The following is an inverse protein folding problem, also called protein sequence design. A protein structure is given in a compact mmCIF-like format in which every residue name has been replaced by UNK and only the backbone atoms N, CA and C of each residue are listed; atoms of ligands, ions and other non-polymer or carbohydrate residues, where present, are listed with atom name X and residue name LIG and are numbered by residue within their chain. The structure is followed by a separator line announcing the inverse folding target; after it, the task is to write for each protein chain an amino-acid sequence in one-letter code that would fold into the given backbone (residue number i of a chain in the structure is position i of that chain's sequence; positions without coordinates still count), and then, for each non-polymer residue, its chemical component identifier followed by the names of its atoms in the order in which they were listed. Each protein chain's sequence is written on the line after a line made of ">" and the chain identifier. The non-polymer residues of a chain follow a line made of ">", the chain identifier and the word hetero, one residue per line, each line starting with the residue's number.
data_IF_481530410931
#
_entry.id   IF_481530410931
#
_cell.length_a   1.000
_cell.length_b   1.000
_cell.length_c   1.000
_cell.angle_alpha   90.00
_cell.angle_beta   90.00
_cell.angle_gamma   90.00
#
_symmetry.space_group_name_H-M   'P 1'
#
loop_
_entity.id
_entity.type
_entity.pdbx_description
1 polymer ?
#
# COMPACT_ATOMS: atom_id res chain seq x y z
N UNK A 1 2.25 14.73 34.16
CA UNK A 1 1.10 14.17 34.41
C UNK A 1 0.96 12.68 34.01
N UNK A 2 1.46 11.49 34.91
CA UNK A 2 1.18 10.29 34.62
C UNK A 2 -0.39 9.94 34.03
N UNK A 3 -0.47 9.54 32.63
CA UNK A 3 -1.16 8.69 32.54
C UNK A 3 -1.24 7.28 32.27
N UNK A 4 -1.71 7.08 33.61
CA UNK A 4 -1.98 5.47 33.87
C UNK A 4 -2.38 4.48 33.06
N UNK A 5 -1.85 3.22 32.09
CA UNK A 5 -2.31 2.93 31.41
C UNK A 5 -2.95 1.61 32.20
N UNK A 6 -4.50 2.13 32.32
CA UNK A 6 -5.42 0.72 32.39
C UNK A 6 -5.19 -0.15 32.18
N UNK A 7 -5.31 -1.30 33.19
CA UNK A 7 -5.01 -2.99 32.86
C UNK A 7 -6.35 -3.48 32.28
N UNK A 8 -6.57 -3.35 30.72
CA UNK A 8 -8.14 -4.08 30.35
C UNK A 8 -7.63 -5.82 30.57
N UNK A 9 -8.17 -6.27 31.89
CA UNK A 9 -8.39 -7.83 32.16
C UNK A 9 -9.77 -7.62 31.76
N UNK A 10 -9.57 -8.49 30.33
CA UNK A 10 -11.43 -9.04 29.89
C UNK A 10 -10.21 -10.54 30.06
N UNK A 11 -11.36 -11.18 30.61
CA UNK A 11 -11.71 -13.02 30.84
C UNK A 11 -12.23 -13.30 29.51
N UNK A 12 -10.84 -13.70 28.86
CA UNK A 12 -11.25 -14.08 27.49
C UNK A 12 -12.03 -15.56 27.69
N UNK A 13 -13.09 -16.29 27.87
CA UNK A 13 -13.72 -17.59 27.37
C UNK A 13 -12.56 -17.65 25.94
N UNK A 14 -11.88 -18.92 25.97
CA UNK A 14 -11.22 -19.34 24.80
C UNK A 14 -12.63 -19.89 23.61
N UNK A 15 -12.94 -18.72 22.85
CA UNK A 15 -14.38 -19.07 22.07
C UNK A 15 -13.57 -19.52 20.59
N UNK A 16 -13.91 -20.76 20.89
CA UNK A 16 -13.26 -21.86 19.90
C UNK A 16 -13.81 -21.48 18.31
N UNK A 17 -12.74 -20.16 17.61
CA UNK A 17 -12.82 -20.32 16.37
C UNK A 17 -13.14 -21.28 15.73
N UNK A 18 -14.42 -21.98 14.54
CA UNK A 18 -14.23 -22.88 13.88
C UNK A 18 -13.31 -22.80 12.72
N UNK A 19 -12.62 -23.71 11.67
CA UNK A 19 -11.89 -23.71 10.43
C UNK A 19 -12.48 -24.26 9.15
N UNK A 20 -13.74 -24.36 9.46
CA UNK A 20 -14.78 -25.11 8.07
C UNK A 20 -15.21 -24.41 7.34
N UNK A 21 -15.57 -22.82 7.51
CA UNK A 21 -15.61 -21.52 6.62
C UNK A 21 -15.29 -20.31 7.10
N UNK A 22 -15.45 -19.17 6.21
CA UNK A 22 -15.12 -18.38 6.76
C UNK A 22 -16.48 -17.57 7.30
N UNK A 23 -17.91 -18.28 7.23
CA UNK A 23 -18.57 -17.90 8.55
C UNK A 23 -18.33 -18.17 9.92
N UNK A 24 -17.75 -19.25 10.01
CA UNK A 24 -17.34 -19.89 11.60
C UNK A 24 -15.87 -19.31 12.16
N UNK A 25 -14.59 -18.56 10.92
CA UNK A 25 -13.46 -17.90 11.28
C UNK A 25 -14.28 -16.68 11.98
N UNK A 26 -15.20 -16.06 10.92
CA UNK A 26 -15.92 -14.73 11.14
C UNK A 26 -17.56 -14.43 12.58
N UNK A 27 -17.07 -15.60 13.41
CA UNK A 27 -18.24 -15.90 14.01
C UNK A 27 -18.11 -14.76 15.11
N UNK A 28 -17.32 -14.66 15.87
CA UNK A 28 -16.62 -13.59 16.68
C UNK A 28 -16.42 -12.28 16.06
N UNK A 29 -16.18 -11.92 15.05
CA UNK A 29 -15.70 -10.66 14.45
C UNK A 29 -14.33 -10.87 14.49
N UNK A 30 -13.78 -9.94 13.10
CA UNK A 30 -12.42 -9.74 12.58
C UNK A 30 -11.31 -9.65 14.02
N UNK A 31 -11.86 -9.27 14.75
CA UNK A 31 -10.72 -9.34 15.59
C UNK A 31 -10.41 -10.20 16.83
N UNK A 32 -11.44 -11.04 16.72
CA UNK A 32 -10.95 -12.07 17.43
C UNK A 32 -10.47 -13.39 16.64
N UNK A 33 -10.57 -13.30 15.33
CA UNK A 33 -10.31 -13.82 14.63
C UNK A 33 -8.35 -13.65 14.27
N UNK A 34 -8.42 -12.13 13.70
CA UNK A 34 -6.81 -11.55 14.08
C UNK A 34 -6.26 -12.15 15.78
N UNK A 35 -6.62 -12.31 16.32
CA UNK A 35 -5.67 -12.19 17.81
C UNK A 35 -5.49 -13.60 18.24
N UNK A 36 -6.78 -14.35 17.74
CA UNK A 36 -6.60 -15.96 17.53
C UNK A 36 -5.50 -16.97 16.33
N UNK A 37 -5.57 -15.76 15.38
CA UNK A 37 -4.47 -16.36 14.13
C UNK A 37 -3.15 -16.05 14.48
N UNK A 38 -3.35 -14.74 15.34
CA UNK A 38 -1.64 -14.20 15.46
C UNK A 38 -1.16 -14.91 16.37
N UNK A 39 -1.97 -15.03 18.05
CA UNK A 39 -1.35 -15.91 18.99
C UNK A 39 -1.00 -17.20 18.57
N UNK A 40 -1.76 -18.02 17.50
CA UNK A 40 -1.09 -19.15 17.44
C UNK A 40 0.37 -19.19 16.45
N UNK A 41 0.67 -18.07 15.44
CA UNK A 41 1.42 -17.40 14.79
C UNK A 41 2.65 -17.60 15.47
N UNK A 42 2.60 -16.71 16.42
CA UNK A 42 3.94 -16.11 17.01
C UNK A 42 4.00 -17.17 17.93
N UNK A 43 3.20 -17.91 18.80
CA UNK A 43 4.07 -19.34 19.53
C UNK A 43 4.77 -19.85 18.95
N UNK A 44 4.72 -20.52 17.26
CA UNK A 44 4.85 -20.87 16.72
C UNK A 44 6.51 -20.40 15.64
N UNK A 45 6.43 -19.62 15.67
CA UNK A 45 7.27 -18.57 15.27
C UNK A 45 8.05 -17.89 16.11
N UNK A 46 7.89 -18.43 17.46
CA UNK A 46 9.17 -18.23 18.61
C UNK A 46 9.22 -16.52 18.61
N UNK A 47 8.28 -15.77 18.11
CA UNK A 47 8.51 -14.46 18.32
C UNK A 47 7.47 -13.78 17.52
N UNK A 48 6.92 -12.09 17.93
CA UNK A 48 5.91 -11.43 17.58
C UNK A 48 5.91 -11.46 15.71
N UNK A 49 4.41 -11.39 15.34
CA UNK A 49 4.55 -11.19 14.00
C UNK A 49 4.98 -10.01 13.38
N UNK A 50 5.64 -9.94 12.15
CA UNK A 50 6.46 -9.46 11.43
C UNK A 50 5.55 -7.77 11.31
N UNK A 51 6.48 -6.81 11.84
CA UNK A 51 5.85 -5.52 11.44
C UNK A 51 7.10 -4.89 10.69
N UNK A 52 6.05 -3.83 10.02
CA UNK A 52 6.93 -2.68 8.89
C UNK A 52 6.89 -1.25 9.48
N UNK A 53 8.05 -0.79 9.96
CA UNK A 53 8.28 0.55 9.96
C UNK A 53 9.03 1.12 8.69
N UNK A 54 8.01 2.41 8.12
CA UNK A 54 8.55 2.54 6.55
C UNK A 54 9.39 3.82 7.22
N UNK A 55 10.43 4.60 7.04
CA UNK A 55 10.92 5.72 7.16
C UNK A 55 11.67 6.48 5.95
N UNK A 56 11.72 7.90 5.53
CA UNK A 56 12.01 8.55 4.61
C UNK A 56 12.52 9.86 4.67
N UNK A 57 13.54 10.22 4.40
CA UNK A 57 14.59 10.78 4.42
C UNK A 57 14.78 11.70 3.29
N UNK A 58 14.48 13.34 3.28
CA UNK A 58 14.82 14.20 2.49
C UNK A 58 14.30 14.08 1.18
N UNK A 59 13.18 13.22 1.19
CA UNK A 59 12.62 13.78 0.07
C UNK A 59 12.30 14.68 -0.85
N UNK A 60 12.56 14.71 -2.04
CA UNK A 60 12.20 15.83 -3.17
C UNK A 60 12.17 15.11 -4.60
N UNK A 61 11.15 15.13 -5.27
CA UNK A 61 10.58 14.69 -6.71
C UNK A 61 10.41 16.60 -7.17
N UNK A 62 11.56 16.02 -8.83
CA UNK A 62 11.09 17.55 -9.52
C UNK A 62 10.72 16.64 -10.95
N UNK A 63 10.15 17.17 -11.89
CA UNK A 63 9.63 17.15 -13.03
C UNK A 63 9.95 17.98 -14.24
N UNK A 64 10.26 17.19 -15.13
CA UNK A 64 10.96 18.32 -16.18
C UNK A 64 9.93 18.44 -16.99
N UNK A 65 8.75 19.41 -17.25
CA UNK A 65 7.83 19.59 -18.15
C UNK A 65 8.14 20.74 -19.44
N UNK A 66 7.59 20.16 -20.52
CA UNK A 66 7.94 21.10 -21.51
C UNK A 66 6.60 21.85 -21.94
N UNK A 67 6.94 22.85 -21.45
CA UNK A 67 5.37 23.54 -21.82
C UNK A 67 5.79 25.13 -23.30
N UNK A 68 4.62 24.90 -23.99
CA UNK A 68 4.76 25.86 -24.80
C UNK A 68 4.57 27.20 -24.53
N UNK A 69 5.87 27.87 -24.71
CA UNK A 69 5.73 29.58 -24.19
C UNK A 69 4.52 30.29 -25.72
N UNK A 70 3.35 30.06 -24.46
CA UNK A 70 2.30 31.26 -24.62
C UNK A 70 2.22 32.52 -24.72
N UNK A 71 3.61 33.12 -24.46
CA UNK A 71 3.88 34.53 -23.98
C UNK A 71 3.04 35.95 -24.85
N UNK A 72 3.21 34.97 -25.96
CA UNK A 72 2.97 36.24 -27.09
C UNK A 72 1.28 36.19 -27.66
N UNK A 73 0.22 35.19 -27.18
CA UNK A 73 -1.14 35.19 -27.19
C UNK A 73 -1.63 36.08 -26.61
N UNK A 74 -1.88 37.17 -26.85
CA UNK A 74 -2.68 38.03 -26.58
C UNK A 74 -4.30 37.36 -26.52
N UNK A 75 -5.44 37.72 -25.03
CA UNK A 75 -6.87 36.94 -25.13
C UNK A 75 -7.54 38.19 -26.19
N UNK A 76 -7.13 37.84 -27.49
CA UNK A 76 -8.52 38.97 -28.02
C UNK A 76 -9.53 37.49 -28.79
N UNK A 77 -10.53 38.41 -28.98
CA UNK A 77 -11.75 38.00 -29.66
C UNK A 77 -11.69 36.60 -30.42
N UNK A 78 -12.74 35.82 -30.54
CA UNK A 78 -12.71 34.56 -31.48
C UNK A 78 -13.05 34.96 -32.70
N UNK A 79 -12.49 35.62 -33.59
CA UNK A 79 -13.28 36.28 -34.91
C UNK A 79 -11.75 35.07 -35.70
N UNK A 80 -12.22 34.39 -37.18
CA UNK A 80 -12.07 33.66 -37.95
C UNK A 80 -10.74 33.80 -38.32
N UNK A 81 -10.11 35.30 -38.47
CA UNK A 81 -8.71 35.82 -38.95
C UNK A 81 -7.69 35.29 -37.68
N UNK A 82 -8.20 35.73 -36.29
CA UNK A 82 -7.61 35.34 -35.05
C UNK A 82 -7.30 33.73 -34.97
N UNK A 83 -8.35 33.15 -35.29
CA UNK A 83 -8.17 31.43 -35.56
C UNK A 83 -6.89 31.01 -35.89
N UNK A 84 -7.42 31.01 -37.01
CA UNK A 84 -5.66 31.10 -38.16
C UNK A 84 -4.36 31.19 -37.38
N UNK A 85 -4.72 32.86 -37.25
CA UNK A 85 -3.36 33.69 -36.81
C UNK A 85 -2.51 33.20 -35.29
N UNK A 86 -3.75 32.60 -34.76
CA UNK A 86 -2.96 31.72 -33.16
C UNK A 86 -2.79 29.92 -33.35
N UNK A 87 -3.33 29.52 -34.96
CA UNK A 87 -2.73 28.19 -34.85
C UNK A 87 -1.52 28.16 -35.94
N UNK A 88 -1.03 29.55 -36.29
CA UNK A 88 0.18 29.67 -36.65
C UNK A 88 1.10 30.26 -35.81
N UNK A 89 0.88 31.16 -35.10
CA UNK A 89 1.71 30.99 -33.86
C UNK A 89 1.82 30.30 -33.11
N UNK A 90 0.91 28.95 -32.38
CA UNK A 90 1.02 27.44 -31.94
C UNK A 90 2.15 26.72 -32.55
N UNK A 91 2.09 26.78 -33.96
CA UNK A 91 2.80 26.22 -34.30
C UNK A 91 4.57 26.59 -34.38
N UNK A 92 4.63 28.34 -34.45
CA UNK A 92 5.95 28.47 -34.17
C UNK A 92 6.78 28.75 -33.00
N UNK A 93 5.40 28.59 -32.17
CA UNK A 93 5.71 28.55 -30.53
C UNK A 93 6.97 28.00 -30.12
N UNK A 94 8.09 27.89 -28.97
CA UNK A 94 8.90 28.10 -29.01
C UNK A 94 8.77 26.81 -27.57
N UNK A 95 8.97 25.64 -27.56
CA UNK A 95 9.25 24.44 -26.46
C UNK A 95 10.26 25.39 -25.72
N UNK A 96 9.63 25.35 -24.51
CA UNK A 96 10.53 25.71 -23.44
C UNK A 96 10.80 24.39 -22.08
N UNK A 97 11.63 24.18 -21.61
CA UNK A 97 11.63 23.29 -20.43
C UNK A 97 11.42 23.80 -19.10
N UNK A 98 10.54 23.57 -18.14
CA UNK A 98 10.44 24.24 -17.09
C UNK A 98 10.61 23.09 -16.06
N UNK A 99 11.43 23.16 -14.80
CA UNK A 99 11.22 22.03 -14.21
C UNK A 99 10.54 23.06 -12.80
N UNK A 100 9.51 21.32 -12.41
CA UNK A 100 8.70 21.43 -11.40
C UNK A 100 8.77 20.52 -10.30
N UNK A 101 9.34 21.13 -9.36
CA UNK A 101 9.20 20.34 -7.89
C UNK A 101 7.60 20.19 -7.41
N UNK A 102 7.29 18.71 -6.90
CA UNK A 102 6.53 18.15 -6.45
C UNK A 102 6.44 17.48 -4.94
N UNK A 103 7.88 16.87 -4.73
CA UNK A 103 8.09 17.24 -3.13
C UNK A 103 8.99 17.56 -3.34
N UNK A 104 8.91 18.83 -1.89
CA UNK A 104 10.50 19.79 -1.13
C UNK A 104 10.49 19.15 0.08
N UNK A 105 12.20 18.18 0.53
CA UNK A 105 12.55 17.95 1.26
C UNK A 105 11.33 17.49 2.28
N UNK A 106 10.95 16.52 1.90
CA UNK A 106 9.86 15.66 3.21
C UNK A 106 10.56 14.21 3.74
N UNK A 107 11.00 14.40 5.05
CA UNK A 107 10.80 13.38 6.08
C UNK A 107 9.92 12.94 7.04
N UNK A 108 9.84 11.66 7.15
CA UNK A 108 9.04 11.10 8.34
C UNK A 108 9.44 9.53 8.61
N UNK A 109 8.64 8.96 9.20
CA UNK A 109 8.19 7.60 9.63
C UNK A 109 6.75 7.31 9.79
N UNK A 110 6.22 6.27 9.17
CA UNK A 110 5.54 5.81 9.82
C UNK A 110 5.15 4.18 10.49
N UNK A 111 4.93 4.33 11.71
CA UNK A 111 4.95 3.63 12.52
C UNK A 111 4.26 2.28 12.08
N UNK A 112 4.97 1.19 12.67
CA UNK A 112 3.77 0.48 12.46
C UNK A 112 2.55 0.15 13.50
N UNK A 113 1.38 -0.59 13.35
CA UNK A 113 0.25 -0.65 14.24
C UNK A 113 -0.68 0.94 14.24
N UNK A 114 0.09 1.85 12.93
CA UNK A 114 -0.54 3.36 13.39
C UNK A 114 -1.65 3.76 12.51
N UNK A 115 -2.42 4.46 11.95
CA UNK A 115 -2.95 4.84 10.70
C UNK A 115 -2.79 6.00 10.81
N UNK A 116 -1.84 6.67 9.69
CA UNK A 116 -0.99 7.87 9.38
C UNK A 116 -2.27 8.53 8.38
N UNK A 117 -2.54 9.69 8.61
CA UNK A 117 -3.49 10.60 7.96
C UNK A 117 -2.18 11.85 6.74
N UNK A 118 -2.61 11.77 5.81
CA UNK A 118 -2.07 12.64 5.30
C UNK A 118 -2.49 13.88 4.47
N UNK A 119 -2.92 14.87 4.73
CA UNK A 119 -3.54 16.13 4.38
C UNK A 119 -2.93 16.73 3.32
N UNK A 120 -3.80 17.56 2.57
CA UNK A 120 -2.73 18.96 1.85
C UNK A 120 -3.78 18.79 0.77
N UNK A 121 -4.11 20.67 0.31
CA UNK A 121 -4.28 20.72 -1.29
C UNK A 121 -4.37 19.63 -2.44
N UNK A 122 -4.99 19.48 -3.41
CA UNK A 122 -4.85 19.38 -4.49
C UNK A 122 -3.73 19.64 -4.92
N UNK A 123 -2.51 18.80 -5.63
CA UNK A 123 -1.66 19.10 -6.46
C UNK A 123 -0.12 18.96 -5.10
N UNK A 124 -0.85 18.92 -3.73
CA UNK A 124 0.67 19.16 -3.00
C UNK A 124 1.28 17.73 -2.98
N UNK A 125 1.15 17.02 -3.59
CA UNK A 125 2.16 15.84 -4.24
C UNK A 125 2.14 14.60 -3.23
N UNK A 126 0.56 14.45 -2.30
CA UNK A 126 0.12 13.04 -1.70
C UNK A 126 0.14 11.81 -2.52
N UNK A 127 -0.45 12.11 -3.54
CA UNK A 127 -0.23 10.64 -4.35
C UNK A 127 1.09 10.04 -4.97
N UNK A 128 2.29 11.58 -4.75
CA UNK A 128 3.37 11.06 -5.33
C UNK A 128 4.23 10.57 -4.54
N UNK A 129 4.22 11.35 -2.93
CA UNK A 129 4.53 10.59 -1.70
C UNK A 129 3.92 9.20 -1.68
N UNK A 130 2.91 8.63 -1.86
CA UNK A 130 2.40 7.44 -1.34
C UNK A 130 2.86 6.19 -2.39
N UNK A 131 3.12 7.29 -3.97
CA UNK A 131 3.53 6.16 -4.51
C UNK A 131 4.86 5.70 -4.40
N UNK A 132 5.69 6.43 -3.95
CA UNK A 132 6.98 6.76 -3.93
C UNK A 132 7.42 5.74 -2.65
N UNK A 133 6.20 5.77 -1.54
CA UNK A 133 6.68 4.40 -0.39
C UNK A 133 5.75 3.69 -0.23
N UNK A 134 4.82 3.21 -1.76
CA UNK A 134 4.96 1.75 -2.06
C UNK A 134 5.40 1.04 -3.08
N UNK A 135 7.05 1.71 -3.44
CA UNK A 135 7.32 1.44 -4.79
C UNK A 135 6.91 1.43 -6.29
N UNK A 136 5.78 1.88 -5.97
CA UNK A 136 5.49 2.50 -7.25
C UNK A 136 5.32 3.23 -8.39
N UNK A 137 6.12 4.77 -7.67
CA UNK A 137 6.30 5.64 -8.17
C UNK A 137 7.48 5.70 -9.43
N UNK A 138 6.31 6.12 -11.31
CA UNK A 138 7.02 6.27 -12.60
C UNK A 138 8.66 6.73 -12.48
N UNK A 139 9.70 6.16 -12.53
CA UNK A 139 10.56 6.49 -12.62
C UNK A 139 10.93 6.98 -14.53
N UNK A 140 10.31 7.71 -14.74
CA UNK A 140 10.29 8.22 -16.28
C UNK A 140 11.94 9.26 -16.45
N UNK A 141 12.42 9.23 -17.63
CA UNK A 141 13.80 10.28 -17.83
C UNK A 141 13.59 11.68 -17.43
N UNK A 142 12.34 12.23 -17.74
CA UNK A 142 11.73 13.33 -17.03
C UNK A 142 11.96 13.47 -15.76
N UNK A 143 11.79 12.66 -14.35
CA UNK A 143 11.50 12.91 -13.20
C UNK A 143 12.78 12.48 -12.68
N UNK A 144 13.30 13.13 -11.39
CA UNK A 144 13.99 13.27 -10.60
C UNK A 144 13.91 12.81 -9.01
N UNK A 145 14.23 11.93 -8.52
CA UNK A 145 13.69 11.99 -7.12
C UNK A 145 15.16 11.68 -6.22
N UNK A 146 15.11 12.28 -5.36
CA UNK A 146 16.30 12.70 -3.86
C UNK A 146 15.96 11.78 -2.96
N UNK A 147 16.72 11.97 -1.62
CA UNK A 147 16.07 11.22 -0.45
C UNK A 147 16.51 9.65 -0.74
N UNK A 148 15.89 8.94 0.82
CA UNK A 148 16.44 7.65 1.14
C UNK A 148 14.62 7.48 1.58
N UNK A 149 14.49 5.99 1.30
CA UNK A 149 13.65 5.15 2.03
C UNK A 149 13.90 3.66 2.42
N UNK A 150 13.46 3.43 3.21
CA UNK A 150 13.77 1.93 4.30
C UNK A 150 12.97 1.65 4.85
N UNK A 151 12.80 0.34 4.88
CA UNK A 151 11.63 -0.27 5.83
C UNK A 151 12.65 -1.27 6.50
N UNK A 152 12.12 -1.02 7.78
CA UNK A 152 12.87 -2.13 9.05
C UNK A 152 14.18 -2.00 9.16
N UNK A 153 14.75 -0.32 8.51
CA UNK A 153 16.22 -0.03 8.39
C UNK A 153 16.83 -0.83 6.69
N UNK A 154 16.00 -1.32 6.26
CA UNK A 154 16.50 -1.68 4.76
C UNK A 154 16.39 -0.96 3.82
N UNK A 155 17.28 -0.85 3.04
CA UNK A 155 17.00 -0.13 1.63
C UNK A 155 15.76 -0.27 0.51
N UNK A 156 15.02 0.60 0.12
CA UNK A 156 13.65 0.44 -0.32
C UNK A 156 13.97 -0.34 -2.07
N UNK A 157 15.48 -0.14 -2.81
CA UNK A 157 16.26 -0.75 -3.93
C UNK A 157 16.55 -2.24 -3.41
N UNK A 158 17.20 -2.10 -2.07
CA UNK A 158 17.39 -3.77 -2.17
C UNK A 158 16.07 -4.62 -2.20
N UNK A 159 14.99 -4.07 -1.24
CA UNK A 159 13.78 -4.64 -1.40
C UNK A 159 12.84 -5.09 -2.88
N UNK A 160 12.95 -3.99 -3.50
CA UNK A 160 12.29 -3.50 -4.91
C UNK A 160 10.98 -4.72 -5.40
N UNK A 161 12.02 -6.14 -5.34
CA UNK A 161 11.07 -7.19 -5.63
C UNK A 161 10.30 -8.15 -4.65
N UNK A 162 10.52 -7.55 -2.99
CA UNK A 162 9.55 -8.16 -2.02
C UNK A 162 8.61 -6.67 -1.45
N UNK A 163 8.62 -5.79 -1.84
CA UNK A 163 7.68 -4.91 -1.76
C UNK A 163 6.10 -5.42 -1.79
N UNK A 164 5.89 -5.90 -2.91
CA UNK A 164 4.70 -6.28 -3.32
C UNK A 164 4.14 -7.24 -2.06
N UNK A 165 5.31 -8.11 -1.84
CA UNK A 165 4.50 -8.88 -0.73
C UNK A 165 4.29 -8.37 0.80
N UNK A 166 4.70 -6.81 1.01
CA UNK A 166 4.26 -6.21 2.65
C UNK A 166 3.89 -5.01 2.69
N UNK A 167 4.13 -4.34 0.89
CA UNK A 167 3.21 -3.16 0.69
C UNK A 167 1.92 -3.15 -0.57
N UNK A 168 1.45 -2.87 -0.05
CA UNK A 168 -0.08 -2.70 -1.03
C UNK A 168 -0.33 -1.15 -0.93
N UNK A 169 -0.47 -1.08 -2.29
CA UNK A 169 -1.50 0.48 -3.23
C UNK A 169 -2.10 0.37 -3.50
N UNK A 170 -3.34 1.14 -3.04
CA UNK A 170 -4.92 1.41 -3.56
C UNK A 170 -4.94 2.49 -4.00
N UNK A 171 -5.17 2.62 -5.56
CA UNK A 171 -5.56 3.98 -6.47
C UNK A 171 -6.37 4.66 -6.09
N UNK A 172 -6.32 6.66 -6.37
CA UNK A 172 -7.77 6.83 -6.32
C UNK A 172 -8.83 6.77 -7.72
N UNK A 173 -8.60 5.84 -8.84
CA UNK A 173 -9.68 4.92 -9.22
C UNK A 173 -9.33 3.64 -9.32
N UNK A 174 -10.59 3.09 -8.63
CA UNK A 174 -10.77 1.24 -8.62
C UNK A 174 -10.96 1.04 -10.71
N UNK A 175 -10.36 -0.15 -10.48
CA UNK A 175 -10.00 -0.71 -12.10
C UNK A 175 -11.06 -1.93 -11.53
N UNK A 176 -12.02 -2.27 -11.70
CA UNK A 176 -13.12 -3.47 -12.07
C UNK A 176 -13.26 -3.96 -13.35
N UNK A 177 -13.80 -5.83 -13.41
CA UNK A 177 -13.90 -5.90 -14.25
C UNK A 177 -15.67 -6.18 -14.34
N UNK A 178 -16.17 -5.41 -15.67
CA UNK A 178 -17.89 -4.83 -15.26
C UNK A 178 -18.44 -6.30 -15.29
N UNK A 179 -17.92 -7.40 -16.10
CA UNK A 179 -18.77 -8.48 -16.24
C UNK A 179 -18.52 -9.44 -15.09
N UNK A 180 -17.67 -9.25 -13.85
CA UNK A 180 -17.29 -9.96 -12.86
C UNK A 180 -18.27 -9.54 -11.47
N UNK A 181 -19.10 -10.15 -10.44
CA UNK A 181 -19.49 -9.83 -9.42
C UNK A 181 -18.61 -9.28 -8.49
N UNK A 182 -18.73 -9.12 -7.01
CA UNK A 182 -17.55 -8.83 -5.67
C UNK A 182 -17.13 -9.94 -5.92
N UNK A 183 -18.02 -11.72 -5.72
CA UNK A 183 -17.15 -12.74 -5.12
C UNK A 183 -16.48 -13.02 -5.92
N UNK A 184 -17.00 -13.19 -7.21
CA UNK A 184 -16.22 -13.57 -8.66
C UNK A 184 -14.52 -13.06 -8.71
N UNK A 185 -14.77 -11.00 -8.41
CA UNK A 185 -13.84 -10.85 -8.55
C UNK A 185 -12.15 -10.89 -7.27
N UNK A 186 -13.07 -11.12 -5.61
CA UNK A 186 -12.12 -11.72 -4.65
C UNK A 186 -12.06 -13.21 -5.03
N UNK A 187 -12.17 -13.80 -5.70
CA UNK A 187 -12.16 -15.64 -5.47
C UNK A 187 -11.13 -15.35 -7.26
N UNK A 188 -11.43 -14.58 -7.92
CA UNK A 188 -9.97 -14.61 -9.00
C UNK A 188 -8.62 -13.34 -8.51
N UNK A 189 -8.82 -12.59 -7.55
CA UNK A 189 -7.79 -11.64 -6.52
C UNK A 189 -6.87 -13.05 -5.97
N UNK A 190 -7.76 -13.70 -4.86
CA UNK A 190 -7.17 -14.86 -3.81
C UNK A 190 -6.20 -16.36 -5.46
N UNK A 191 -6.69 -16.30 -6.81
CA UNK A 191 -6.63 -17.67 -7.27
C UNK A 191 -5.06 -16.78 -7.52
N UNK A 192 -4.99 -15.79 -8.02
CA UNK A 192 -3.76 -15.06 -8.46
C UNK A 192 -2.52 -14.76 -7.40
N UNK A 193 -3.25 -14.67 -6.05
CA UNK A 193 -2.48 -14.48 -5.07
C UNK A 193 -1.52 -15.59 -4.41
N UNK A 194 -1.29 -16.88 -5.25
CA UNK A 194 -1.06 -18.37 -4.58
C UNK A 194 -2.05 -18.85 -3.55
N UNK A 195 -2.80 -19.83 -3.70
CA UNK A 195 -3.94 -20.49 -2.84
C UNK A 195 -2.85 -21.22 -1.92
N UNK A 196 -1.94 -21.87 -1.82
CA UNK A 196 -1.49 -22.48 -1.06
C UNK A 196 0.12 -21.87 0.37
N UNK A 197 -0.27 -22.12 1.30
CA UNK A 197 0.86 -21.82 1.78
C UNK A 197 2.33 -22.49 1.56
N UNK A 198 3.17 -21.35 1.19
CA UNK A 198 4.50 -21.96 0.81
C UNK A 198 5.17 -22.71 1.60
N UNK A 199 6.43 -23.87 1.02
CA UNK A 199 7.26 -24.87 1.95
C UNK A 199 8.26 -23.41 2.74
N UNK A 200 8.07 -22.48 2.77
CA UNK A 200 8.97 -21.80 3.66
C UNK A 200 8.21 -20.81 4.60
N UNK A 201 6.90 -20.82 4.39
CA UNK A 201 5.76 -20.23 5.82
C UNK A 201 6.11 -21.30 6.69
N UNK A 202 5.77 -22.81 5.87
CA UNK A 202 5.50 -24.15 6.93
C UNK A 202 7.35 -23.94 7.95
N UNK A 203 8.66 -23.81 7.26
CA UNK A 203 9.82 -24.00 7.82
C UNK A 203 9.83 -22.76 8.79
N UNK A 204 9.23 -21.97 8.46
CA UNK A 204 9.09 -20.53 10.27
C UNK A 204 7.91 -21.17 10.86
N UNK A 205 7.26 -21.67 10.91
CA UNK A 205 6.32 -22.56 11.76
C UNK A 205 6.73 -24.21 12.51
N UNK A 206 7.90 -23.82 13.59
CA UNK A 206 8.71 -25.13 13.69
C UNK A 206 8.87 -24.90 15.38
N UNK A 207 8.92 -23.21 15.95
CA UNK A 207 9.97 -23.62 17.17
C UNK A 207 8.41 -23.69 18.45
N UNK A 208 7.39 -23.48 18.23
CA UNK A 208 6.57 -24.38 19.49
C UNK A 208 6.54 -25.81 19.26
N UNK A 209 5.66 -26.10 20.31
CA UNK A 209 5.21 -27.83 20.70
C UNK A 209 4.91 -28.09 19.20
N UNK A 210 4.65 -29.69 19.14
CA UNK A 210 4.29 -30.08 18.04
C UNK A 210 2.56 -30.11 17.90
N UNK A 211 2.22 -29.79 19.17
CA UNK A 211 0.62 -29.55 18.86
C UNK A 211 0.31 -27.79 18.73
N UNK A 212 1.37 -27.32 19.08
CA UNK A 212 1.19 -25.52 18.59
C UNK A 212 1.68 -25.36 17.05
N UNK A 213 2.65 -26.29 17.02
CA UNK A 213 3.06 -25.83 15.26
C UNK A 213 1.87 -26.29 14.55
N UNK A 214 1.06 -27.70 14.96
CA UNK A 214 0.09 -28.41 14.17
C UNK A 214 -1.29 -27.30 14.60
N UNK A 215 -1.15 -26.48 14.99
CA UNK A 215 -2.27 -25.33 15.27
C UNK A 215 -2.41 -23.97 14.44
N UNK A 216 -1.30 -23.37 14.75
CA UNK A 216 -0.40 -22.55 13.91
C UNK A 216 -0.60 -23.25 12.53
N UNK A 217 0.19 -23.81 11.71
CA UNK A 217 -0.34 -24.36 10.31
C UNK A 217 -1.97 -24.34 9.79
N UNK A 218 -2.50 -25.21 11.04
CA UNK A 218 -4.05 -25.61 10.40
C UNK A 218 -4.46 -24.12 10.60
N UNK A 219 -4.51 -22.99 11.55
CA UNK A 219 -4.93 -21.75 11.58
C UNK A 219 -4.73 -21.25 9.97
N UNK A 220 -3.45 -21.12 9.76
CA UNK A 220 -2.96 -20.60 8.68
C UNK A 220 -3.89 -20.84 7.21
N UNK A 221 -3.89 -22.02 7.25
CA UNK A 221 -3.93 -23.13 5.89
C UNK A 221 -5.81 -22.55 6.58
N UNK A 222 -6.60 -22.59 7.30
CA UNK A 222 -8.11 -22.29 7.09
C UNK A 222 -8.39 -21.01 6.64
N UNK A 223 -6.97 -20.00 7.25
CA UNK A 223 -7.59 -18.57 6.91
C UNK A 223 -7.44 -18.18 5.33
N UNK A 224 -5.52 -18.88 4.56
CA UNK A 224 -5.60 -18.75 3.51
C UNK A 224 -6.97 -19.39 2.75
N UNK A 225 -6.94 -20.64 2.67
CA UNK A 225 -8.56 -21.75 2.04
C UNK A 225 -9.51 -20.80 2.19
N UNK A 226 -9.96 -20.04 3.28
CA UNK A 226 -11.61 -19.50 3.14
C UNK A 226 -11.13 -17.83 3.43
N UNK A 227 -10.04 -17.67 2.55
CA UNK A 227 -9.81 -16.25 2.32
C UNK A 227 -10.89 -15.53 1.93
N UNK A 228 -11.15 -15.55 1.12
CA UNK A 228 -12.33 -14.94 -0.19
C UNK A 228 -13.76 -14.88 0.71
N UNK A 229 -14.28 -15.94 1.68
CA UNK A 229 -15.16 -15.58 2.24
C UNK A 229 -15.43 -14.73 3.32
N UNK A 230 -13.66 -14.99 4.01
CA UNK A 230 -13.57 -13.93 5.17
C UNK A 230 -13.88 -12.40 4.54
N UNK A 231 -13.37 -11.97 4.03
CA UNK A 231 -13.04 -10.58 3.08
C UNK A 231 -14.26 -10.11 2.40
N UNK A 232 -14.97 -11.19 2.19
CA UNK A 232 -16.73 -10.75 1.91
C UNK A 232 -17.69 -10.41 2.87
#
# INVERSE_FOLDING_TARGET
>A
MDVAATPVTKDMKADQVGYDSGAQLMANGSQALYNHVASRLETSMGKPLPQVEVRFENMSISARIVVQDETQVTSQLPTLPNVVKMGVLRMTAKKKVVEKQILHDVSGVFKPSTMTLVLGQPGSGKSSLMKLLSGRFPLSKNVQVEGDVTYNGTAQADLRKLLPQFVSYVPQQDNHLPTLNVKETLEFAHACSGSELSTADKEQLVLGSDGENIAAYTAAQALRKHHPDVVI
#
